data_IF_046025090840
#
_entry.id   IF_046025090840
#
_cell.length_a   1.000
_cell.length_b   1.000
_cell.length_c   1.000
_cell.angle_alpha   90.00
_cell.angle_beta   90.00
_cell.angle_gamma   90.00
#
_symmetry.space_group_name_H-M   'P 1'
#
loop_
_entity.id
_entity.type
_entity.pdbx_description
1 polymer ?
#
# COMPACT_ATOMS: atom_id res chain seq x y z
N UNK A 1 0.94 25.34 -6.26
CA UNK A 1 0.25 24.93 -5.45
C UNK A 1 1.07 24.34 -3.97
N UNK A 2 0.98 24.80 -2.88
CA UNK A 2 1.62 24.11 -1.66
C UNK A 2 1.20 22.78 -1.10
N UNK A 3 1.43 21.64 -1.13
CA UNK A 3 0.86 20.75 -0.97
C UNK A 3 0.99 20.89 0.82
N UNK A 4 0.19 20.36 1.61
CA UNK A 4 0.54 20.45 3.45
C UNK A 4 -0.21 19.29 3.84
N UNK A 5 0.42 18.41 4.28
CA UNK A 5 0.27 17.11 4.90
C UNK A 5 0.36 17.58 6.16
N UNK A 6 -0.71 16.46 6.88
CA UNK A 6 0.15 16.16 8.81
C UNK A 6 1.36 14.97 8.70
N UNK A 7 2.28 15.34 9.67
CA UNK A 7 3.50 14.91 9.97
C UNK A 7 2.90 14.38 11.78
N UNK A 8 2.86 12.95 11.51
CA UNK A 8 2.72 12.18 12.76
C UNK A 8 4.05 12.37 13.82
N UNK A 9 5.06 12.94 13.51
CA UNK A 9 6.10 12.94 14.21
C UNK A 9 6.24 14.05 14.84
N UNK A 10 6.14 15.65 14.51
CA UNK A 10 5.77 16.43 14.88
C UNK A 10 3.98 17.16 15.15
N UNK A 11 3.73 15.94 14.88
CA UNK A 11 2.18 16.46 15.25
C UNK A 11 1.52 17.48 14.86
N UNK A 12 2.05 17.97 13.56
CA UNK A 12 1.77 19.44 12.77
C UNK A 12 1.28 19.36 11.33
N UNK A 13 0.63 20.29 10.83
CA UNK A 13 0.46 20.10 9.23
C UNK A 13 1.84 20.86 9.09
N UNK A 14 2.52 20.29 7.82
CA UNK A 14 3.68 21.20 7.38
C UNK A 14 3.82 21.15 5.97
N UNK A 15 4.01 21.62 5.42
CA UNK A 15 4.62 22.27 3.88
C UNK A 15 5.16 21.02 3.61
N UNK A 16 4.56 19.83 2.27
CA UNK A 16 5.38 19.13 2.09
C UNK A 16 6.50 19.79 0.96
N UNK A 17 7.76 18.90 0.87
CA UNK A 17 8.68 19.44 0.37
C UNK A 17 9.49 17.61 0.24
N UNK A 18 9.54 17.47 -1.38
CA UNK A 18 10.44 15.95 -1.35
C UNK A 18 11.73 16.38 -1.32
N UNK A 19 12.36 14.87 -0.94
CA UNK A 19 13.97 14.84 -0.20
C UNK A 19 14.95 15.07 -2.11
N UNK A 20 14.02 14.86 -3.06
CA UNK A 20 14.66 14.84 -4.20
C UNK A 20 14.30 16.00 -5.00
N UNK A 21 14.59 16.93 -5.74
CA UNK A 21 13.49 17.46 -6.10
C UNK A 21 13.15 16.92 -7.59
N UNK A 22 11.74 17.00 -8.03
CA UNK A 22 10.68 16.68 -8.65
C UNK A 22 10.37 15.44 -9.17
N UNK A 23 11.19 14.41 -7.50
CA UNK A 23 10.98 13.19 -7.41
C UNK A 23 10.39 13.03 -5.91
N UNK A 24 9.23 12.16 -5.99
CA UNK A 24 8.10 11.92 -5.05
C UNK A 24 8.01 10.52 -4.50
N UNK A 25 8.49 9.67 -3.42
CA UNK A 25 8.36 8.51 -3.44
C UNK A 25 7.40 8.48 -2.38
N UNK A 26 6.13 7.59 -2.53
CA UNK A 26 5.40 7.24 -1.50
C UNK A 26 5.25 5.61 -1.06
N UNK A 27 5.29 5.03 -0.18
CA UNK A 27 4.58 4.14 0.66
C UNK A 27 3.22 4.23 1.25
N UNK A 28 2.56 3.38 0.76
CA UNK A 28 1.37 3.23 1.84
C UNK A 28 0.80 1.68 1.76
N UNK A 29 0.29 1.62 3.35
CA UNK A 29 0.20 0.05 3.85
C UNK A 29 -1.10 -0.34 2.94
N UNK A 30 -1.11 -1.62 2.33
CA UNK A 30 -2.37 -2.68 1.65
C UNK A 30 -2.88 -2.94 2.38
N UNK A 31 -3.85 -3.56 1.85
CA UNK A 31 -4.65 -4.47 2.59
C UNK A 31 -4.00 -6.19 3.23
N UNK A 32 -4.43 -6.62 4.09
CA UNK A 32 -4.19 -8.55 4.15
C UNK A 32 -5.57 -8.72 3.62
N UNK A 33 -5.50 -9.74 2.45
CA UNK A 33 -6.31 -10.39 1.69
C UNK A 33 -6.68 -11.60 2.07
N UNK A 34 -7.36 -11.49 3.25
CA UNK A 34 -8.26 -12.82 4.00
C UNK A 34 -9.68 -13.43 3.28
N UNK A 35 -10.22 -12.02 3.02
CA UNK A 35 -12.02 -12.00 2.64
C UNK A 35 -12.09 -10.61 1.74
N UNK A 36 -13.24 -10.51 1.34
CA UNK A 36 -14.03 -9.45 0.47
C UNK A 36 -13.57 -8.48 1.07
N UNK A 37 -12.91 -7.51 0.35
CA UNK A 37 -12.61 -5.94 0.72
C UNK A 37 -14.19 -5.37 1.02
N UNK A 38 -13.77 -4.25 2.14
CA UNK A 38 -14.65 -3.39 2.51
C UNK A 38 -14.89 -2.09 2.80
N UNK A 39 -15.60 -1.38 2.75
CA UNK A 39 -15.27 -0.07 2.58
C UNK A 39 -14.03 0.45 3.83
N UNK A 40 -13.83 -0.40 4.82
CA UNK A 40 -12.68 0.13 5.27
C UNK A 40 -11.28 -0.01 4.80
N UNK A 41 -11.07 -1.05 3.85
CA UNK A 41 -9.87 -0.96 2.56
C UNK A 41 -9.94 0.10 2.04
N UNK A 42 -11.17 0.31 1.42
CA UNK A 42 -11.33 1.31 0.05
C UNK A 42 -10.96 2.89 0.80
N UNK A 43 -11.18 3.23 1.54
CA UNK A 43 -10.93 4.72 2.42
C UNK A 43 -9.66 4.85 1.87
N UNK A 44 -8.79 4.00 2.95
CA UNK A 44 -7.19 4.52 2.14
C UNK A 44 -6.74 4.59 1.28
N UNK A 45 -7.19 3.78 0.34
CA UNK A 45 -6.95 3.28 -1.17
C UNK A 45 -7.81 4.29 -2.02
N UNK A 46 -8.38 5.12 -1.77
CA UNK A 46 -9.50 6.28 -2.05
C UNK A 46 -8.39 8.02 -1.92
N UNK A 47 -8.38 7.65 -0.55
CA UNK A 47 -7.67 9.05 -0.02
C UNK A 47 -6.17 9.08 -0.57
N UNK A 48 -5.07 8.04 -0.48
CA UNK A 48 -3.67 7.88 -1.31
C UNK A 48 -4.07 8.42 -2.56
N UNK A 49 -5.12 7.74 -3.32
CA UNK A 49 -5.38 7.84 -4.94
C UNK A 49 -5.38 9.39 -4.98
N UNK A 50 -6.38 10.46 -4.52
CA UNK A 50 -6.56 11.83 -4.23
C UNK A 50 -4.75 12.02 -4.45
N UNK A 51 -4.16 11.92 -3.45
CA UNK A 51 -2.94 12.58 -3.13
C UNK A 51 -1.49 11.81 -4.21
N UNK A 52 -2.30 10.92 -4.52
CA UNK A 52 -1.08 10.55 -5.65
C UNK A 52 -1.45 11.15 -7.13
N UNK A 53 -2.74 11.45 -7.44
CA UNK A 53 -3.05 11.89 -8.82
C UNK A 53 -2.59 13.88 -8.26
N UNK A 54 -2.76 14.10 -7.11
CA UNK A 54 -2.25 15.71 -6.84
C UNK A 54 -0.57 15.58 -6.87
N UNK A 55 0.32 14.85 -6.35
CA UNK A 55 1.63 14.56 -6.47
C UNK A 55 2.22 14.47 -8.03
N UNK A 56 1.27 13.59 -8.69
CA UNK A 56 1.70 13.62 -10.20
C UNK A 56 1.13 15.23 -11.16
N UNK A 57 0.59 15.86 -10.15
CA UNK A 57 0.19 17.33 -11.03
C UNK A 57 1.42 18.06 -10.99
N UNK A 58 1.55 17.85 -9.74
CA UNK A 58 2.82 18.95 -9.45
C UNK A 58 4.92 18.16 -9.97
N UNK A 59 4.65 17.00 -9.32
CA UNK A 59 5.89 16.39 -9.43
C UNK A 59 6.23 15.69 -10.92
N UNK A 60 7.64 15.71 -11.35
CA UNK A 60 7.66 14.84 -12.77
C UNK A 60 7.78 13.07 -12.81
N UNK A 61 8.55 13.13 -11.47
CA UNK A 61 8.63 11.65 -11.51
C UNK A 61 7.92 10.75 -9.50
N UNK A 62 6.48 10.32 -9.88
CA UNK A 62 6.19 10.59 -8.80
C UNK A 62 6.31 8.18 -8.74
N UNK A 63 6.60 7.44 -7.44
CA UNK A 63 6.43 6.05 -7.40
C UNK A 63 5.29 5.96 -6.23
N UNK A 64 4.56 5.64 -6.66
CA UNK A 64 3.71 4.98 -5.74
C UNK A 64 3.64 3.11 -5.28
N UNK A 65 3.92 2.98 -3.96
CA UNK A 65 4.11 1.94 -3.44
C UNK A 65 3.05 1.54 -2.67
N UNK A 66 2.40 0.02 -3.15
CA UNK A 66 1.58 -0.15 -1.95
C UNK A 66 1.60 -1.81 -2.29
N UNK A 67 1.60 -2.27 -1.01
CA UNK A 67 1.98 -3.44 -0.45
C UNK A 67 0.55 -4.51 -0.45
N UNK A 68 1.21 -6.01 -1.06
CA UNK A 68 -0.33 -6.85 -0.60
C UNK A 68 0.48 -7.49 0.96
N UNK A 69 -0.58 -7.60 1.99
CA UNK A 69 0.01 -9.19 2.90
C UNK A 69 -0.45 -9.55 2.61
N UNK A 70 -0.12 -10.84 2.12
CA UNK A 70 -0.80 -12.18 1.54
C UNK A 70 -0.10 -13.14 2.29
N UNK A 71 0.12 -12.93 3.76
CA UNK A 71 0.38 -13.93 4.55
C UNK A 71 0.42 -13.34 6.00
N UNK A 72 -0.73 -13.98 6.76
CA UNK A 72 -1.44 -12.95 8.10
C UNK A 72 -1.77 -14.73 8.53
N UNK A 73 -2.14 -14.08 10.14
CA UNK A 73 -3.06 -15.82 10.39
C UNK A 73 -4.70 -15.47 10.27
N UNK A 74 -4.87 -14.62 10.01
CA UNK A 74 -6.62 -14.46 9.93
C UNK A 74 -6.54 -15.19 8.06
N UNK A 75 -5.83 -15.11 7.55
CA UNK A 75 -5.21 -15.63 6.15
C UNK A 75 -5.14 -17.54 6.50
N UNK A 76 -4.15 -17.62 7.51
CA UNK A 76 -3.60 -19.21 7.48
C UNK A 76 -5.59 -19.98 8.24
N UNK A 77 -6.14 -18.94 8.86
CA UNK A 77 -7.27 -19.36 9.60
C UNK A 77 -8.58 -19.03 8.30
N UNK A 78 -8.35 -18.70 7.39
CA UNK A 78 -9.61 -18.67 6.64
C UNK A 78 -8.99 -20.16 5.44
N UNK A 79 -8.06 -20.39 4.98
CA UNK A 79 -7.66 -21.48 4.45
C UNK A 79 -7.93 -22.64 5.17
N UNK A 80 -7.29 -22.91 6.54
CA UNK A 80 -8.02 -23.68 7.16
C UNK A 80 -9.14 -24.09 7.09
N UNK A 81 -10.16 -23.43 7.49
CA UNK A 81 -11.36 -23.40 7.20
C UNK A 81 -12.34 -23.99 6.14
N UNK A 82 -11.53 -23.30 5.17
CA UNK A 82 -11.76 -23.47 3.48
C UNK A 82 -11.36 -25.03 3.02
N UNK A 83 -10.40 -25.80 3.67
CA UNK A 83 -9.64 -26.55 3.17
C UNK A 83 -9.10 -26.51 2.02
N UNK A 84 -8.13 -25.21 1.65
CA UNK A 84 -7.28 -24.54 0.43
C UNK A 84 -5.99 -24.68 1.20
N UNK A 85 -4.95 -23.98 -0.10
CA UNK A 85 -3.94 -23.35 -0.20
C UNK A 85 -4.35 -21.79 0.97
N UNK A 86 -3.28 -21.14 1.52
CA UNK A 86 -2.85 -19.86 1.61
C UNK A 86 -2.94 -19.30 0.14
N UNK A 87 -2.18 -19.35 -0.73
CA UNK A 87 -2.13 -18.98 -1.66
C UNK A 87 -3.58 -18.95 -2.59
N UNK A 88 -4.01 -19.79 -3.16
CA UNK A 88 -5.34 -20.17 -3.22
C UNK A 88 -6.64 -18.48 -2.54
N UNK A 89 -6.59 -18.42 -1.31
CA UNK A 89 -7.34 -17.14 -0.26
C UNK A 89 -6.45 -16.04 -0.80
N UNK A 90 -5.41 -15.80 -0.75
CA UNK A 90 -4.36 -14.74 -1.45
C UNK A 90 -4.81 -14.35 -2.49
N UNK A 91 -4.70 -15.14 -3.65
CA UNK A 91 -4.64 -14.97 -4.86
C UNK A 91 -6.57 -14.39 -5.39
N UNK A 92 -7.41 -14.92 -4.24
CA UNK A 92 -8.65 -14.78 -4.78
C UNK A 92 -9.10 -13.12 -4.46
N UNK A 93 -8.55 -12.71 -3.41
CA UNK A 93 -8.86 -12.25 -2.56
C UNK A 93 -8.33 -11.04 -2.71
N UNK A 94 -6.79 -10.93 -3.53
CA UNK A 94 -5.96 -9.79 -4.15
C UNK A 94 -6.86 -9.56 -5.82
N UNK A 95 -7.35 -10.30 -6.04
CA UNK A 95 -8.24 -10.23 -7.42
C UNK A 95 -9.22 -9.51 -7.08
N UNK A 96 -10.69 -9.42 -5.89
CA UNK A 96 -11.74 -9.28 -5.80
C UNK A 96 -10.92 -7.80 -5.52
N UNK A 97 -9.60 -7.37 -4.19
CA UNK A 97 -9.91 -5.88 -4.20
C UNK A 97 -9.06 -5.02 -5.79
N UNK A 98 -8.08 -6.18 -6.31
CA UNK A 98 -8.06 -5.13 -7.54
C UNK A 98 -9.67 -4.29 -8.19
N UNK A 99 -10.28 -5.44 -8.29
CA UNK A 99 -11.53 -5.34 -8.90
C UNK A 99 -12.63 -4.01 -8.39
N UNK A 100 -12.31 -4.47 -7.10
CA UNK A 100 -13.01 -3.30 -6.35
C UNK A 100 -12.74 -1.92 -6.27
N UNK A 101 -10.93 -1.54 -6.19
CA UNK A 101 -10.74 -0.22 -6.49
C UNK A 101 -10.51 -0.12 -8.24
N UNK A 102 -10.94 -1.13 -8.99
CA UNK A 102 -11.13 -0.11 -10.63
C UNK A 102 -12.02 0.45 -10.70
N UNK A 103 -13.16 -0.76 -9.89
CA UNK A 103 -14.73 -0.30 -9.71
C UNK A 103 -15.14 1.90 -9.59
N UNK A 104 -13.93 1.63 -8.32
CA UNK A 104 -13.91 3.01 -7.80
C UNK A 104 -12.77 4.20 -8.54
N UNK A 105 -12.43 3.14 -9.89
CA UNK A 105 -11.55 4.24 -10.87
C UNK A 105 -10.25 4.57 -10.25
N UNK A 106 -10.04 4.15 -8.53
CA UNK A 106 -8.36 4.32 -8.33
C UNK A 106 -7.52 4.16 -9.29
N UNK A 107 -6.33 4.69 -9.42
CA UNK A 107 -4.73 4.41 -9.86
C UNK A 107 -4.21 3.41 -9.48
N UNK A 108 -3.87 2.75 -10.36
CA UNK A 108 -2.86 1.30 -9.94
C UNK A 108 -1.83 2.42 -9.21
N UNK A 109 -1.06 1.46 -8.20
CA UNK A 109 0.02 1.84 -7.63
C UNK A 109 1.41 1.72 -8.77
N UNK A 110 2.74 2.16 -8.72
CA UNK A 110 3.70 1.92 -9.65
C UNK A 110 4.29 0.60 -9.74
N UNK A 111 4.38 -0.04 -8.06
CA UNK A 111 4.86 -1.41 -7.53
C UNK A 111 3.66 -1.76 -6.54
N UNK A 112 3.02 -3.07 -6.55
CA UNK A 112 2.95 -3.50 -5.45
C UNK A 112 3.06 -4.81 -4.70
N UNK A 113 4.42 -5.10 -4.24
CA UNK A 113 5.10 -6.21 -3.79
C UNK A 113 3.70 -6.82 -2.55
N UNK A 114 3.94 -8.37 -2.53
CA UNK A 114 3.43 -9.15 -1.63
C UNK A 114 4.44 -8.88 -0.95
N UNK A 115 3.94 -9.26 0.34
CA UNK A 115 4.52 -9.77 1.58
C UNK A 115 5.79 -10.99 1.86
N UNK A 116 5.25 -11.69 1.53
CA UNK A 116 6.06 -13.25 0.49
C UNK A 116 7.03 -12.86 0.23
N UNK A 117 7.13 -11.98 -1.26
CA UNK A 117 7.99 -12.09 -1.84
C UNK A 117 9.24 -11.08 -1.69
N UNK A 118 8.90 -10.20 -0.45
CA UNK A 118 9.78 -9.07 0.49
C UNK A 118 10.43 -9.71 0.90
N UNK A 119 10.59 -11.32 1.63
CA UNK A 119 10.52 -11.54 2.96
C UNK A 119 12.45 -11.87 3.48
N UNK A 120 12.68 -11.83 2.04
CA UNK A 120 14.26 -12.28 1.98
C UNK A 120 15.24 -10.94 1.73
N UNK A 121 14.30 -9.31 1.61
CA UNK A 121 14.97 -8.07 1.08
C UNK A 121 14.82 -7.86 2.57
N UNK A 122 13.51 -7.53 3.50
CA UNK A 122 13.35 -7.24 4.61
C UNK A 122 13.99 -8.10 5.90
N UNK A 123 14.70 -8.85 5.69
CA UNK A 123 15.73 -9.69 6.62
C UNK A 123 16.81 -8.89 6.53
N UNK A 124 17.22 -8.76 5.08
CA UNK A 124 18.85 -7.96 4.60
C UNK A 124 18.77 -6.15 5.07
N UNK A 125 17.84 -5.77 4.71
CA UNK A 125 17.35 -4.40 5.12
C UNK A 125 16.87 -3.51 6.73
N UNK A 126 16.43 -4.45 7.57
CA UNK A 126 16.28 -4.26 8.94
C UNK A 126 17.14 -3.81 9.42
N UNK A 127 18.56 -4.04 9.33
CA UNK A 127 19.63 -3.46 10.27
C UNK A 127 19.94 -2.12 9.60
N UNK A 128 19.68 -1.66 8.55
CA UNK A 128 19.88 -0.72 7.64
C UNK A 128 18.74 0.59 8.11
N UNK A 129 17.59 0.16 8.10
CA UNK A 129 16.50 0.89 8.81
C UNK A 129 16.64 0.79 10.33
N UNK A 130 17.27 0.42 10.62
CA UNK A 130 17.37 1.15 12.08
C UNK A 130 18.43 1.39 12.29
N UNK A 131 18.95 1.85 11.69
CA UNK A 131 20.31 3.04 11.66
C UNK A 131 20.20 4.28 11.38
N UNK A 132 18.94 4.77 11.27
CA UNK A 132 18.70 6.11 10.86
C UNK A 132 17.65 6.79 11.98
#
# INVERSE_FOLDING_TARGET
>A
MKIKLYNSLSNKKEDFSPLVKDEVKMYVCGPTVYNDPHIGNARPAVVFDILYRLLLNQYKNVVYVRNITDIDDKIIDAANKRKVTIEEISDQYTESYHDDMKYLNNLSPTKEPKATDSVSYTHLTLPTICSV
#
